data_IF_437888233620
#
_entry.id   IF_437888233620
#
_cell.length_a   1.000
_cell.length_b   1.000
_cell.length_c   1.000
_cell.angle_alpha   90.00
_cell.angle_beta   90.00
_cell.angle_gamma   90.00
#
_symmetry.space_group_name_H-M   'P 1'
#
loop_
_entity.id
_entity.type
_entity.pdbx_description
1 polymer ?
#
# COMPACT_ATOMS: atom_id res chain seq x y z
N UNK A 1 34.25 -25.64 -19.09
CA UNK A 1 34.21 -23.59 -20.05
C UNK A 1 32.77 -23.25 -19.60
N UNK A 2 31.51 -24.42 -18.22
CA UNK A 2 30.26 -23.70 -17.96
C UNK A 2 30.79 -23.03 -16.77
N UNK A 3 31.45 -23.78 -15.91
CA UNK A 3 32.10 -23.15 -14.70
C UNK A 3 31.58 -21.23 -14.48
N UNK A 4 32.64 -21.26 -15.48
CA UNK A 4 33.23 -19.53 -15.04
C UNK A 4 32.03 -18.92 -15.84
N UNK A 5 30.53 -19.35 -16.76
CA UNK A 5 29.93 -18.63 -17.04
C UNK A 5 28.82 -17.85 -16.22
N UNK A 6 28.41 -19.36 -15.53
CA UNK A 6 27.41 -18.81 -13.88
C UNK A 6 27.74 -18.24 -12.94
N UNK A 7 28.74 -17.07 -12.25
CA UNK A 7 28.80 -16.25 -11.92
C UNK A 7 28.39 -14.88 -12.76
N UNK A 8 29.13 -14.68 -13.85
CA UNK A 8 28.87 -13.78 -14.61
C UNK A 8 27.40 -13.56 -15.12
N UNK A 9 26.38 -14.70 -15.48
CA UNK A 9 25.40 -14.70 -15.82
C UNK A 9 24.18 -14.40 -14.70
N UNK A 10 24.54 -14.67 -13.15
CA UNK A 10 23.82 -14.32 -12.13
C UNK A 10 24.14 -12.91 -11.65
N UNK A 11 25.31 -12.31 -12.35
CA UNK A 11 25.50 -10.50 -12.05
C UNK A 11 24.24 -10.02 -13.11
N UNK A 12 24.44 -10.52 -13.92
CA UNK A 12 23.65 -9.94 -15.26
C UNK A 12 22.60 -10.12 -15.26
N UNK A 13 21.92 -10.89 -14.87
CA UNK A 13 20.38 -11.57 -13.90
C UNK A 13 20.17 -10.33 -12.72
N UNK A 14 21.03 -10.71 -11.84
CA UNK A 14 20.81 -9.52 -10.58
C UNK A 14 20.63 -8.25 -10.66
N UNK A 15 21.40 -7.57 -11.61
CA UNK A 15 21.79 -6.17 -11.50
C UNK A 15 20.70 -5.75 -13.15
N UNK A 16 19.96 -6.82 -13.56
CA UNK A 16 19.19 -6.78 -15.02
C UNK A 16 17.39 -6.47 -14.88
N UNK A 17 17.46 -8.07 -15.07
CA UNK A 17 15.89 -8.37 -14.73
C UNK A 17 15.78 -8.54 -13.30
N UNK A 18 16.67 -9.53 -12.19
CA UNK A 18 16.27 -9.21 -11.24
C UNK A 18 15.39 -8.00 -10.72
N UNK A 19 16.52 -6.61 -10.09
CA UNK A 19 15.96 -5.70 -10.49
C UNK A 19 14.46 -4.82 -11.18
N UNK A 20 14.50 -5.37 -12.49
CA UNK A 20 13.19 -5.03 -13.05
C UNK A 20 12.19 -5.75 -12.24
N UNK A 21 12.05 -6.91 -11.98
CA UNK A 21 11.54 -7.76 -11.03
C UNK A 21 10.90 -7.35 -9.40
N UNK A 22 11.75 -6.92 -9.25
CA UNK A 22 12.50 -5.82 -7.91
C UNK A 22 10.87 -5.00 -8.11
N UNK A 23 11.24 -4.14 -9.05
CA UNK A 23 10.09 -3.20 -9.11
C UNK A 23 8.89 -2.95 -9.43
N UNK A 24 8.81 -4.28 -10.30
CA UNK A 24 7.27 -4.76 -10.69
C UNK A 24 6.23 -5.69 -9.88
N UNK A 25 7.65 -5.97 -8.49
CA UNK A 25 7.04 -6.17 -7.16
C UNK A 25 6.24 -5.04 -6.01
N UNK A 26 6.92 -4.26 -6.34
CA UNK A 26 6.99 -3.21 -5.17
C UNK A 26 5.49 -2.21 -6.16
N UNK A 27 5.69 -2.21 -7.73
CA UNK A 27 4.20 -1.84 -7.83
C UNK A 27 3.25 -2.87 -7.70
N UNK A 28 3.43 -3.96 -7.64
CA UNK A 28 1.98 -4.43 -7.53
C UNK A 28 1.54 -4.22 -5.90
N UNK A 29 2.71 -4.00 -5.00
CA UNK A 29 2.19 -3.67 -3.80
C UNK A 29 1.43 -2.42 -3.51
N UNK A 30 2.19 -1.60 -4.18
CA UNK A 30 1.10 -0.25 -4.18
C UNK A 30 -0.30 -0.43 -5.11
N UNK A 31 0.00 -1.01 -5.68
CA UNK A 31 -1.77 -1.65 -6.85
C UNK A 31 -2.48 -2.29 -5.64
N UNK A 32 -1.91 -3.04 -4.65
CA UNK A 32 -3.01 -3.48 -3.59
C UNK A 32 -2.96 -2.72 -2.79
N UNK A 33 -2.56 -1.91 -2.29
CA UNK A 33 -3.11 -0.85 -1.45
C UNK A 33 -4.44 -0.34 -2.01
N UNK A 34 -3.51 0.30 -2.98
CA UNK A 34 -4.51 1.30 -4.17
C UNK A 34 -6.15 0.28 -4.26
N UNK A 35 -6.23 -0.42 -4.00
CA UNK A 35 -7.12 -1.41 -4.64
C UNK A 35 -7.91 -1.69 -3.09
N UNK A 36 -7.37 -2.26 -1.80
CA UNK A 36 -7.45 -2.87 -0.99
C UNK A 36 -8.11 -1.36 -0.06
N UNK A 37 -7.61 -0.33 0.08
CA UNK A 37 -7.78 0.96 0.18
C UNK A 37 -9.37 1.52 -0.43
N UNK A 38 -9.70 0.51 -1.43
CA UNK A 38 -10.75 1.56 -2.55
C UNK A 38 -10.14 3.10 -2.83
N UNK A 39 -8.91 3.27 -2.72
CA UNK A 39 -8.67 5.22 -2.89
C UNK A 39 -9.75 5.72 -3.76
N UNK A 40 -9.58 5.11 -4.82
CA UNK A 40 -10.38 6.66 -5.94
C UNK A 40 -11.86 6.25 -6.05
N UNK A 41 -12.45 5.13 -4.83
CA UNK A 41 -14.01 5.50 -4.37
C UNK A 41 -13.90 6.21 -3.24
N UNK A 42 -12.91 6.63 -2.59
CA UNK A 42 -13.17 7.18 -1.53
C UNK A 42 -12.85 8.76 -1.82
N UNK A 43 -11.75 9.11 -2.99
CA UNK A 43 -11.80 10.40 -3.24
C UNK A 43 -12.83 10.83 -3.90
N UNK A 44 -13.91 10.48 -4.71
CA UNK A 44 -15.03 10.49 -5.81
C UNK A 44 -16.23 10.79 -4.51
N UNK A 45 -16.17 9.68 -3.24
CA UNK A 45 -17.25 10.03 -2.59
C UNK A 45 -16.72 10.88 -1.38
N UNK A 46 -15.87 11.39 -1.43
CA UNK A 46 -15.54 12.24 -0.53
C UNK A 46 -16.45 14.05 -1.00
N UNK A 47 -16.51 13.94 -2.08
CA UNK A 47 -17.02 15.20 -2.69
C UNK A 47 -18.63 14.61 -2.95
N UNK A 48 -18.96 13.69 -3.17
CA UNK A 48 -20.20 13.43 -3.21
C UNK A 48 -21.08 13.55 -2.09
N UNK A 49 -22.68 14.31 -2.32
CA UNK A 49 -23.59 14.32 -0.99
C UNK A 49 -23.78 13.02 -1.23
N UNK A 50 -23.94 12.80 0.43
CA UNK A 50 -24.45 11.68 0.79
C UNK A 50 -25.80 11.19 0.67
N UNK A 51 -26.68 10.38 -0.67
CA UNK A 51 -27.41 10.24 -0.71
C UNK A 51 -28.41 10.53 0.30
N UNK A 52 -29.09 11.58 0.09
CA UNK A 52 -30.34 11.79 0.82
C UNK A 52 -31.10 10.44 1.15
N UNK A 53 -31.77 10.25 2.63
CA UNK A 53 -32.36 9.06 3.02
C UNK A 53 -33.74 10.18 2.86
N UNK A 54 -34.14 10.04 1.65
CA UNK A 54 -35.19 10.70 0.57
C UNK A 54 -36.14 9.15 0.92
N UNK A 55 -36.03 8.79 2.21
CA UNK A 55 -37.37 8.18 2.68
C UNK A 55 -38.38 9.23 1.85
N UNK A 56 -38.98 8.92 0.32
CA UNK A 56 -39.87 9.14 -0.53
C UNK A 56 -41.23 9.16 0.25
N UNK A 57 -41.62 9.26 1.49
CA UNK A 57 -42.66 9.14 2.73
C UNK A 57 -43.12 10.36 1.86
N UNK A 58 -44.23 9.64 0.99
CA UNK A 58 -45.81 10.24 0.58
C UNK A 58 -46.72 10.64 1.85
N UNK A 59 -46.08 11.84 2.40
CA UNK A 59 -47.09 12.20 3.50
C UNK A 59 -47.24 13.53 3.33
N UNK A 60 -48.69 13.88 3.19
CA UNK A 60 -49.27 15.16 2.98
C UNK A 60 -49.23 15.80 4.21
N UNK A 61 -48.37 16.25 4.48
CA UNK A 61 -48.89 17.60 5.80
C UNK A 61 -47.22 17.91 6.35
N UNK A 62 -46.90 19.16 6.30
CA UNK A 62 -45.85 19.73 6.89
C UNK A 62 -45.68 19.48 8.64
N UNK A 63 -45.03 18.40 8.64
CA UNK A 63 -44.44 18.49 10.42
C UNK A 63 -43.04 18.75 10.06
N UNK A 64 -43.14 19.56 11.43
CA UNK A 64 -41.70 20.31 11.60
C UNK A 64 -40.82 19.77 12.56
N UNK A 65 -41.54 18.75 13.76
CA UNK A 65 -40.50 17.66 14.58
C UNK A 65 -39.65 17.16 13.57
N UNK A 66 -40.46 16.14 12.71
CA UNK A 66 -39.68 15.06 11.68
C UNK A 66 -39.01 15.89 10.90
N UNK A 67 -39.08 16.50 10.47
CA UNK A 67 -38.11 17.66 9.16
C UNK A 67 -37.04 18.07 10.41
N UNK A 68 -36.97 18.62 11.60
CA UNK A 68 -35.69 18.50 12.25
C UNK A 68 -35.29 17.38 12.66
N UNK A 69 -36.08 16.73 12.75
CA UNK A 69 -35.34 15.16 13.18
C UNK A 69 -34.27 14.36 12.02
N UNK A 70 -34.75 14.67 10.49
CA UNK A 70 -34.39 14.33 9.88
C UNK A 70 -33.08 15.08 9.62
N UNK A 71 -33.15 16.33 9.93
CA UNK A 71 -31.79 17.28 9.75
C UNK A 71 -30.89 16.48 10.44
N UNK A 72 -31.23 16.12 11.67
CA UNK A 72 -29.99 15.65 12.59
C UNK A 72 -29.21 14.65 12.48
N UNK A 73 -29.88 13.55 11.61
CA UNK A 73 -29.75 12.23 11.60
C UNK A 73 -28.70 12.53 10.35
N UNK A 74 -29.43 13.00 9.34
CA UNK A 74 -28.81 13.41 8.32
C UNK A 74 -27.13 14.18 8.41
N UNK A 75 -26.87 14.96 9.50
CA UNK A 75 -25.98 15.68 9.68
C UNK A 75 -24.80 14.20 10.28
N UNK A 76 -24.94 14.03 11.33
CA UNK A 76 -24.50 12.78 12.43
C UNK A 76 -23.86 12.02 11.18
N UNK A 77 -24.74 11.23 10.79
CA UNK A 77 -24.72 10.51 9.21
C UNK A 77 -23.33 10.72 8.33
N UNK A 78 -23.21 12.23 7.60
CA UNK A 78 -22.78 12.81 7.07
C UNK A 78 -21.41 12.69 7.88
N UNK A 79 -21.14 13.11 9.13
CA UNK A 79 -20.01 13.44 9.65
C UNK A 79 -19.43 12.04 10.05
N UNK A 80 -20.04 10.91 10.59
CA UNK A 80 -19.58 9.50 10.32
C UNK A 80 -19.34 8.99 9.35
N UNK A 81 -19.51 9.33 8.29
CA UNK A 81 -18.88 8.72 7.05
C UNK A 81 -17.69 9.48 6.24
N UNK A 82 -17.59 10.76 6.81
CA UNK A 82 -16.38 11.45 6.81
C UNK A 82 -15.50 11.47 7.72
N UNK A 83 -15.73 11.00 8.30
CA UNK A 83 -14.76 10.08 9.66
C UNK A 83 -13.98 9.02 9.15
N UNK A 84 -14.96 8.29 8.97
CA UNK A 84 -14.61 6.88 8.78
C UNK A 84 -13.73 6.53 7.54
N UNK A 85 -14.06 8.10 6.36
CA UNK A 85 -13.36 8.11 5.18
C UNK A 85 -11.73 8.68 5.64
N UNK A 86 -12.11 9.76 6.75
CA UNK A 86 -10.30 9.87 6.80
C UNK A 86 -9.54 9.09 7.56
N UNK A 87 -10.51 8.39 8.04
CA UNK A 87 -9.39 7.51 8.59
C UNK A 87 -9.00 5.85 7.89
N UNK A 88 -9.85 5.55 7.10
CA UNK A 88 -9.23 4.75 5.86
C UNK A 88 -8.45 5.49 5.54
N UNK A 89 -7.93 6.79 4.70
CA UNK A 89 -6.79 7.47 3.71
C UNK A 89 -5.77 7.98 4.87
N UNK A 90 -5.87 7.78 6.22
CA UNK A 90 -4.81 8.33 7.26
C UNK A 90 -3.76 6.22 6.89
N UNK A 91 -4.77 5.63 7.41
CA UNK A 91 -4.19 4.34 7.79
C UNK A 91 -3.61 3.98 6.02
N UNK A 92 -4.30 4.33 4.59
CA UNK A 92 -3.54 3.98 3.32
C UNK A 92 -2.68 4.76 3.18
N UNK A 93 -2.44 6.28 3.67
CA UNK A 93 -1.24 7.06 3.42
C UNK A 93 -0.28 6.03 4.40
N UNK A 94 -0.73 6.11 5.41
CA UNK A 94 0.77 5.36 6.77
C UNK A 94 1.24 3.70 5.68
N UNK A 95 0.27 3.02 5.08
CA UNK A 95 0.87 1.63 5.11
C UNK A 95 1.82 2.24 3.84
N UNK A 96 1.26 3.11 2.81
CA UNK A 96 2.09 3.73 1.25
C UNK A 96 3.42 3.77 2.28
N UNK A 97 3.61 4.50 2.87
CA UNK A 97 5.09 5.01 3.49
C UNK A 97 5.78 3.75 3.71
N UNK A 98 4.92 2.99 4.73
CA UNK A 98 5.78 1.55 5.09
C UNK A 98 6.42 1.07 4.14
N UNK A 99 5.62 0.81 3.46
CA UNK A 99 5.93 -0.23 1.58
C UNK A 99 6.79 0.77 0.93
N UNK A 100 6.87 1.81 1.44
CA UNK A 100 8.37 3.02 0.18
C UNK A 100 9.27 2.59 1.23
N UNK A 101 9.38 2.38 2.41
CA UNK A 101 10.27 2.56 3.13
C UNK A 101 11.10 1.05 3.36
N UNK A 102 9.93 -0.05 2.94
CA UNK A 102 10.84 -1.07 2.94
C UNK A 102 11.16 -1.39 1.73
N UNK A 103 10.20 -0.84 1.00
CA UNK A 103 11.44 -1.38 -0.25
C UNK A 103 12.57 -0.35 -1.04
N UNK A 104 13.18 0.39 -0.15
CA UNK A 104 14.43 1.46 -0.23
C UNK A 104 15.17 0.31 0.42
N UNK A 105 14.75 0.09 1.80
CA UNK A 105 15.62 -1.20 2.61
C UNK A 105 16.06 -2.57 1.53
N UNK A 106 14.47 -3.13 1.31
CA UNK A 106 15.16 -4.16 0.08
C UNK A 106 15.92 -3.84 -0.51
N UNK A 107 15.62 -2.71 -1.40
CA UNK A 107 16.21 -2.97 -2.44
C UNK A 107 17.94 -2.37 -2.37
N UNK A 108 18.54 -1.60 -1.19
CA UNK A 108 19.86 -1.78 -0.54
C UNK A 108 20.27 -2.79 -0.47
N UNK A 109 19.78 -4.27 0.46
CA UNK A 109 19.69 -5.45 0.62
C UNK A 109 19.94 -5.87 -0.69
N UNK A 110 19.22 -5.99 -2.17
CA UNK A 110 19.10 -6.72 -2.97
C UNK A 110 20.39 -6.42 -3.69
N UNK A 111 21.08 -4.73 -3.54
CA UNK A 111 22.51 -4.61 -4.59
C UNK A 111 23.53 -5.19 -3.68
N UNK A 112 23.54 -4.32 -2.33
CA UNK A 112 24.79 -5.62 -1.74
C UNK A 112 25.09 -6.89 -1.29
N UNK A 113 23.42 -7.90 -1.63
CA UNK A 113 23.69 -9.34 -1.12
C UNK A 113 24.80 -9.50 -1.96
N UNK A 114 24.78 -9.69 -3.52
CA UNK A 114 26.36 -10.41 -4.16
C UNK A 114 27.47 -10.46 -3.38
N UNK A 115 28.05 -9.06 -2.88
CA UNK A 115 28.78 -8.25 -1.81
C UNK A 115 29.04 -9.36 -0.60
N UNK A 116 27.47 -9.60 0.08
CA UNK A 116 27.37 -9.81 1.67
C UNK A 116 27.72 -11.33 1.33
N UNK A 117 27.17 -12.20 0.70
CA UNK A 117 27.82 -13.05 0.05
C UNK A 117 28.84 -13.67 0.10
N UNK A 118 29.53 -13.03 -0.87
CA UNK A 118 31.12 -13.25 -1.07
C UNK A 118 31.54 -12.72 0.18
N UNK A 119 31.58 -12.00 1.01
CA UNK A 119 32.15 -11.39 2.06
C UNK A 119 31.83 -12.98 3.49
N UNK A 120 30.83 -12.95 3.96
CA UNK A 120 30.97 -14.49 4.77
C UNK A 120 31.26 -15.06 4.04
N UNK A 121 31.01 -15.92 2.72
CA UNK A 121 32.11 -16.73 2.59
C UNK A 121 33.51 -17.23 2.70
N UNK A 122 33.74 -16.07 2.33
CA UNK A 122 35.79 -16.03 2.94
C UNK A 122 35.73 -15.75 4.27
N UNK A 123 34.79 -14.99 5.22
CA UNK A 123 34.86 -15.50 6.26
C UNK A 123 34.68 -16.39 7.15
N UNK A 124 33.59 -16.99 6.70
CA UNK A 124 33.69 -18.73 7.27
C UNK A 124 34.48 -19.61 6.79
N UNK A 125 35.10 -19.44 5.78
CA UNK A 125 36.32 -20.20 5.14
C UNK A 125 37.82 -20.10 6.13
N UNK A 126 37.77 -18.56 6.43
CA UNK A 126 38.79 -18.40 7.20
C UNK A 126 39.15 -18.95 8.99
N UNK A 127 37.23 -18.73 9.38
CA UNK A 127 37.19 -19.50 10.54
C UNK A 127 37.63 -20.88 10.67
N UNK A 128 37.05 -21.40 10.17
CA UNK A 128 37.59 -22.86 9.33
C UNK A 128 38.78 -23.46 9.27
N UNK A 129 39.69 -22.33 8.91
CA UNK A 129 41.36 -22.26 8.74
C UNK A 129 42.11 -22.40 9.93
N UNK A 130 41.41 -21.01 11.22
CA UNK A 130 41.62 -20.84 12.03
C UNK A 130 41.58 -21.55 12.98
N UNK A 131 40.71 -22.46 13.05
CA UNK A 131 40.07 -23.60 13.87
C UNK A 131 40.80 -24.95 14.16
#
# INVERSE_FOLDING_TARGET
MALFAFPIEYFVWHYGEGLRDFFRVFGNFLWAVYNFFSIPLLLRTFFMPWRRLQEEKKQQGFHAEEFFGNIIVNIIMRLVGMLVRLVTLIIGAAIIIIIFCASIVSLVVWLTLPLVVAVLFVFGLTLIINS
#
